data_IF_453302863894
#
_entry.id   IF_453302863894
#
_cell.length_a   1.000
_cell.length_b   1.000
_cell.length_c   1.000
_cell.angle_alpha   90.00
_cell.angle_beta   90.00
_cell.angle_gamma   90.00
#
_symmetry.space_group_name_H-M   'P 1'
#
loop_
_entity.id
_entity.type
_entity.pdbx_description
1 polymer ?
#
# COMPACT_ATOMS: atom_id res chain seq x y z
N UNK A 1 -23.08 8.61 5.09
CA UNK A 1 -22.02 7.74 4.04
C UNK A 1 -21.23 7.61 4.85
N UNK A 2 -20.64 6.50 4.94
CA UNK A 2 -19.08 5.55 5.80
C UNK A 2 -17.71 6.03 4.95
N UNK A 3 -17.06 6.50 5.53
CA UNK A 3 -15.64 7.29 4.68
C UNK A 3 -14.50 5.97 5.24
N UNK A 4 -13.91 5.39 4.68
CA UNK A 4 -12.96 4.49 5.48
C UNK A 4 -11.69 4.97 4.61
N UNK A 5 -10.93 5.34 6.07
CA UNK A 5 -9.72 5.98 5.76
C UNK A 5 -8.51 5.11 5.59
N UNK A 6 -7.90 5.19 5.11
CA UNK A 6 -7.15 4.25 4.73
C UNK A 6 -5.26 4.89 5.16
N UNK A 7 -3.90 4.10 5.30
CA UNK A 7 -3.58 4.53 6.31
C UNK A 7 -2.39 5.19 5.54
N UNK A 8 -1.11 5.70 6.03
CA UNK A 8 -0.05 6.66 5.63
C UNK A 8 1.16 5.39 5.69
N UNK A 9 1.33 4.70 4.44
CA UNK A 9 2.60 3.57 4.78
C UNK A 9 1.61 2.56 5.16
N UNK A 10 2.45 1.12 5.49
CA UNK A 10 2.27 -0.45 5.45
C UNK A 10 1.39 -0.47 6.53
N UNK A 11 0.02 -0.76 6.63
CA UNK A 11 -0.75 -1.18 7.75
C UNK A 11 0.26 -2.17 8.34
N UNK A 12 -0.36 -1.79 10.29
CA UNK A 12 0.09 -2.54 11.31
C UNK A 12 0.28 -4.05 10.96
N UNK A 13 -0.75 -4.49 10.38
CA UNK A 13 -1.62 -5.71 10.42
C UNK A 13 -0.85 -7.01 9.25
N UNK A 14 0.04 -5.76 8.59
CA UNK A 14 0.73 -6.94 7.69
C UNK A 14 2.19 -7.04 8.27
N UNK A 15 2.19 -8.47 8.48
CA UNK A 15 3.42 -9.07 8.76
C UNK A 15 4.84 -8.97 8.14
N UNK A 16 4.73 -9.02 6.77
CA UNK A 16 5.79 -8.09 5.69
C UNK A 16 5.57 -6.83 5.32
N UNK A 17 6.81 -6.18 5.98
CA UNK A 17 6.55 -4.57 5.45
C UNK A 17 6.75 -4.08 4.02
N UNK A 18 6.17 -4.99 2.88
CA UNK A 18 6.42 -4.57 1.89
C UNK A 18 5.06 -3.99 0.97
N UNK A 19 5.18 -3.42 0.00
CA UNK A 19 4.45 -2.80 -0.54
C UNK A 19 3.07 -3.32 -1.12
N UNK A 20 3.40 -4.64 -1.86
CA UNK A 20 2.32 -5.18 -2.30
C UNK A 20 1.72 -5.83 -1.59
N UNK A 21 2.09 -6.01 -0.41
CA UNK A 21 1.43 -6.96 1.09
C UNK A 21 0.30 -5.40 1.77
N UNK A 22 1.09 -4.78 1.68
CA UNK A 22 0.19 -3.34 2.07
C UNK A 22 -0.95 -3.07 1.32
N UNK A 23 -1.06 -3.03 0.11
CA UNK A 23 -2.02 -3.03 -0.99
C UNK A 23 -2.94 -4.14 -0.81
N UNK A 24 -3.16 -5.21 -0.63
CA UNK A 24 -3.63 -6.28 -0.87
C UNK A 24 -4.34 -6.34 0.76
N UNK A 25 -3.30 -5.92 1.77
CA UNK A 25 -4.32 -5.72 3.56
C UNK A 25 -5.18 -4.28 3.27
N UNK A 26 -4.92 -3.33 2.75
CA UNK A 26 -5.76 -2.30 2.56
C UNK A 26 -7.03 -2.92 1.61
N UNK A 27 -6.89 -3.46 0.94
CA UNK A 27 -8.20 -4.16 -0.03
C UNK A 27 -8.84 -4.83 0.87
N UNK A 28 -8.16 -6.03 1.85
CA UNK A 28 -9.19 -7.05 2.69
C UNK A 28 -9.24 -6.13 4.07
N UNK A 29 -8.87 -5.14 4.09
CA UNK A 29 -9.51 -4.38 5.78
C UNK A 29 -10.66 -3.17 4.65
N UNK A 30 -11.14 -3.59 3.94
CA UNK A 30 -11.96 -2.89 3.00
C UNK A 30 -11.98 -0.93 3.43
N UNK A 31 -10.57 -0.58 3.11
CA UNK A 31 -10.36 0.61 3.26
C UNK A 31 -9.94 1.40 1.99
N UNK A 32 -10.53 2.72 1.70
CA UNK A 32 -10.65 3.27 0.84
C UNK A 32 -9.25 3.84 0.09
N UNK A 33 -7.64 3.77 1.00
CA UNK A 33 -6.62 4.39 -0.24
C UNK A 33 -5.23 4.23 1.27
N UNK A 34 -3.91 4.03 0.37
CA UNK A 34 -3.02 3.85 1.45
C UNK A 34 -2.30 5.09 0.72
N UNK A 35 -1.33 5.15 1.60
CA UNK A 35 -0.43 6.40 1.04
C UNK A 35 1.01 5.57 1.34
N UNK A 36 1.58 6.20 0.24
CA UNK A 36 3.29 5.96 0.44
C UNK A 36 4.13 7.35 0.08
N UNK A 37 5.02 6.76 0.87
CA UNK A 37 5.93 8.24 1.05
C UNK A 37 7.39 7.62 0.80
N UNK A 38 8.65 7.94 0.15
CA UNK A 38 9.80 7.63 -0.39
C UNK A 38 10.42 9.04 0.48
N UNK A 39 10.62 8.80 1.57
CA UNK A 39 11.75 10.13 2.59
C UNK A 39 13.12 10.49 1.94
N UNK A 40 14.05 9.60 1.55
CA UNK A 40 15.35 9.38 1.27
C UNK A 40 15.68 8.71 -0.24
N UNK A 41 14.31 9.33 -1.00
CA UNK A 41 14.59 8.86 -2.40
C UNK A 41 14.08 7.13 -2.51
N UNK A 42 13.54 7.01 -3.90
CA UNK A 42 12.48 5.93 -4.40
C UNK A 42 13.02 4.75 -3.80
N UNK A 43 13.64 4.12 -3.17
CA UNK A 43 14.30 2.70 -3.28
C UNK A 43 13.09 1.07 -3.37
N UNK A 44 12.62 1.56 -4.62
CA UNK A 44 11.51 0.33 -5.30
C UNK A 44 12.24 -0.03 -6.49
N UNK A 45 12.51 -1.16 -7.04
CA UNK A 45 12.99 -1.95 -7.75
C UNK A 45 11.57 -1.89 -8.80
N UNK A 46 11.79 -1.56 -10.22
CA UNK A 46 10.68 -1.31 -11.23
C UNK A 46 9.72 -2.44 -11.31
N UNK A 47 10.40 -3.85 -11.21
CA UNK A 47 9.25 -4.81 -11.04
C UNK A 47 8.24 -4.81 -9.97
N UNK A 48 8.50 -4.07 -8.75
CA UNK A 48 7.56 -3.82 -8.07
C UNK A 48 6.41 -2.81 -8.33
N UNK A 49 7.19 -1.77 -8.80
CA UNK A 49 6.67 -0.46 -9.36
C UNK A 49 5.22 -0.86 -9.90
N UNK A 50 5.34 -1.62 -11.41
CA UNK A 50 4.91 -2.12 -11.95
C UNK A 50 3.73 -3.08 -11.47
N UNK A 51 3.98 -3.95 -10.02
CA UNK A 51 3.05 -4.84 -9.20
C UNK A 51 2.05 -4.20 -9.32
N UNK A 52 2.54 -2.89 -8.11
CA UNK A 52 1.95 -2.05 -7.47
C UNK A 52 0.80 -1.32 -8.21
N UNK A 53 1.51 -1.12 -9.02
CA UNK A 53 0.32 -0.41 -10.05
C UNK A 53 -0.78 -1.18 -10.52
N UNK A 54 -0.31 -2.26 -10.86
CA UNK A 54 -1.70 -3.47 -11.24
C UNK A 54 -2.60 -3.88 -10.13
N UNK A 55 -1.70 -4.40 -9.26
CA UNK A 55 -2.89 -4.52 -8.32
C UNK A 55 -3.52 -3.07 -7.39
N UNK A 56 -3.00 -1.73 -7.59
CA UNK A 56 -4.00 -0.77 -7.34
C UNK A 56 -5.04 -0.38 -7.63
N UNK A 57 -5.39 -0.77 -8.96
CA UNK A 57 -6.84 -0.83 -9.77
C UNK A 57 -7.97 -1.20 -9.25
#
# INVERSE_FOLDING_TARGET
MKIFLGPAGIPTTVKNRGVIEGILEVSRLNLNAMEIQFTYGVNMKDEVAIEAGRLSK
#
